data_IF_462180874103
#
_entry.id   IF_462180874103
#
_cell.length_a   1.000
_cell.length_b   1.000
_cell.length_c   1.000
_cell.angle_alpha   90.00
_cell.angle_beta   90.00
_cell.angle_gamma   90.00
#
_symmetry.space_group_name_H-M   'P 1'
#
loop_
_entity.id
_entity.type
_entity.pdbx_description
1 polymer ?
#
# COMPACT_ATOMS: atom_id res chain seq x y z
N UNK A 1 -43.23 28.75 -0.92
CA UNK A 1 -44.69 28.47 -0.51
C UNK A 1 -45.01 27.11 -0.05
N UNK A 2 -44.98 27.02 1.17
CA UNK A 2 -45.90 27.28 2.78
C UNK A 2 -46.42 26.55 2.94
N UNK A 3 -45.55 26.36 4.19
CA UNK A 3 -46.24 25.16 5.46
C UNK A 3 -47.44 25.75 6.15
N UNK A 4 -48.27 25.19 6.86
CA UNK A 4 -48.13 25.51 7.85
C UNK A 4 -48.72 23.77 8.44
N UNK A 5 -48.87 22.86 10.36
CA UNK A 5 -48.21 23.46 11.58
C UNK A 5 -48.88 22.51 12.32
N UNK A 6 -47.45 22.20 13.18
CA UNK A 6 -48.29 21.31 14.63
C UNK A 6 -49.00 21.69 15.61
N UNK A 7 -48.99 21.04 16.79
CA UNK A 7 -48.67 21.01 18.09
C UNK A 7 -48.49 20.22 18.84
N UNK A 8 -47.88 20.36 19.73
CA UNK A 8 -47.54 19.49 21.35
C UNK A 8 -48.52 20.61 22.22
N UNK A 9 -48.70 20.48 23.55
CA UNK A 9 -46.96 20.67 24.60
C UNK A 9 -47.21 19.53 25.31
N UNK A 10 -46.21 19.49 26.57
CA UNK A 10 -46.03 19.43 27.94
C UNK A 10 -45.87 18.27 28.14
N UNK A 11 -44.96 17.82 29.31
CA UNK A 11 -44.02 18.52 30.28
C UNK A 11 -44.29 18.12 31.59
N UNK A 12 -43.65 17.28 32.38
CA UNK A 12 -43.44 17.11 33.95
C UNK A 12 -42.38 16.60 34.05
N UNK A 13 -41.42 17.50 35.14
CA UNK A 13 -39.83 17.46 35.87
C UNK A 13 -39.83 15.99 36.90
N UNK A 14 -38.62 15.95 36.82
CA UNK A 14 -37.81 15.12 38.22
C UNK A 14 -38.74 14.49 39.47
N UNK A 15 -38.35 13.74 40.03
CA UNK A 15 -37.25 13.74 41.37
C UNK A 15 -37.41 12.07 41.65
N UNK A 16 -35.88 12.05 41.75
CA UNK A 16 -35.46 11.49 43.45
C UNK A 16 -35.75 9.86 43.56
N UNK A 17 -34.77 9.24 43.77
CA UNK A 17 -33.92 8.46 45.07
C UNK A 17 -34.78 7.38 45.78
N UNK A 18 -33.87 6.30 45.72
CA UNK A 18 -33.40 5.03 46.74
C UNK A 18 -33.77 3.35 46.52
N UNK A 19 -32.48 3.19 47.21
CA UNK A 19 -32.26 1.79 47.68
C UNK A 19 -32.84 0.95 47.21
N UNK A 20 -32.38 -0.49 47.40
CA UNK A 20 -32.09 -1.72 48.06
C UNK A 20 -31.08 -3.04 47.21
N UNK A 21 -29.92 -2.95 48.34
CA UNK A 21 -29.68 -4.02 49.26
C UNK A 21 -29.88 -5.98 48.70
N UNK A 22 -28.65 -5.96 48.87
CA UNK A 22 -28.25 -7.61 48.37
C UNK A 22 -29.41 -8.51 49.70
N UNK A 23 -29.97 -9.15 49.62
CA UNK A 23 -29.89 -10.23 50.40
C UNK A 23 -29.00 -11.39 50.18
N UNK A 24 -29.01 -11.58 51.65
CA UNK A 24 -27.83 -12.71 52.22
C UNK A 24 -28.39 -14.16 52.80
N UNK A 25 -28.76 -15.27 52.22
CA UNK A 25 -29.43 -16.13 53.32
C UNK A 25 -28.18 -16.45 54.08
N UNK A 26 -28.52 -17.16 55.59
CA UNK A 26 -28.03 -17.63 56.82
C UNK A 26 -27.49 -19.22 56.69
N UNK A 27 -26.12 -18.85 57.29
CA UNK A 27 -25.61 -20.58 57.87
C UNK A 27 -25.46 -20.91 59.24
N UNK A 28 -26.32 -21.55 59.60
CA UNK A 28 -26.45 -21.99 60.79
C UNK A 28 -25.21 -22.74 61.04
N UNK A 29 -24.55 -23.12 62.13
CA UNK A 29 -23.84 -23.93 62.93
C UNK A 29 -23.24 -23.66 63.88
N UNK A 30 -24.00 -24.56 65.03
CA UNK A 30 -24.09 -25.20 66.10
C UNK A 30 -22.67 -25.17 67.32
N UNK A 31 -22.45 -24.25 67.93
CA UNK A 31 -22.10 -25.46 69.16
C UNK A 31 -20.43 -25.14 69.83
N UNK A 32 -20.68 -24.46 71.13
CA UNK A 32 -19.74 -25.10 71.99
C UNK A 32 -18.28 -25.41 72.00
N UNK A 33 -17.74 -24.28 73.33
CA UNK A 33 -16.83 -24.02 74.45
C UNK A 33 -15.84 -24.55 74.20
N UNK A 34 -14.53 -23.45 74.55
CA UNK A 34 -13.49 -23.58 75.78
C UNK A 34 -12.56 -24.62 76.01
N UNK A 35 -11.22 -24.82 76.10
CA UNK A 35 -10.86 -23.91 76.70
C UNK A 35 -9.40 -23.14 76.35
N UNK A 36 -9.11 -21.94 77.32
CA UNK A 36 -8.12 -21.14 77.39
C UNK A 36 -6.15 -22.60 77.44
N UNK A 37 -5.93 -22.40 76.70
CA UNK A 37 -4.14 -22.57 76.99
C UNK A 37 -3.49 -21.46 76.53
N UNK A 38 -2.49 -21.08 78.02
CA UNK A 38 -1.57 -20.27 77.84
C UNK A 38 -0.36 -20.08 76.79
N UNK A 39 -0.11 -18.84 76.45
CA UNK A 39 1.23 -18.77 75.70
C UNK A 39 2.18 -19.34 75.82
N UNK A 40 2.69 -19.59 74.47
CA UNK A 40 4.32 -19.36 73.88
C UNK A 40 4.30 -19.28 72.66
N UNK A 41 4.94 -18.12 71.90
CA UNK A 41 5.71 -18.10 70.71
C UNK A 41 5.31 -18.82 69.58
N UNK A 42 4.92 -18.17 68.56
CA UNK A 42 5.87 -18.06 67.19
C UNK A 42 4.69 -17.23 66.59
N UNK A 43 5.31 -15.22 66.19
CA UNK A 43 4.96 -14.98 64.84
C UNK A 43 6.43 -14.92 63.97
N UNK A 44 7.10 -15.09 62.68
CA UNK A 44 6.92 -14.54 61.60
C UNK A 44 6.01 -15.66 60.77
N UNK A 45 4.84 -15.84 60.13
CA UNK A 45 4.93 -16.88 58.82
C UNK A 45 3.17 -16.42 58.47
N UNK A 46 2.99 -14.73 57.99
CA UNK A 46 2.46 -14.23 57.45
C UNK A 46 2.83 -13.39 56.01
N UNK A 47 3.79 -13.09 56.12
CA UNK A 47 4.97 -11.83 55.07
C UNK A 47 5.19 -12.89 53.83
N UNK A 48 5.45 -14.13 53.95
CA UNK A 48 6.18 -15.07 52.74
C UNK A 48 5.22 -15.36 51.88
N UNK A 49 3.87 -15.35 52.25
CA UNK A 49 2.57 -15.99 50.89
C UNK A 49 2.05 -14.44 50.37
N UNK A 50 2.26 -13.42 51.02
CA UNK A 50 1.76 -12.14 50.30
C UNK A 50 2.84 -11.96 49.52
N UNK A 51 3.90 -12.06 49.22
CA UNK A 51 5.59 -11.64 48.27
C UNK A 51 5.21 -12.54 47.07
N UNK A 52 4.76 -13.97 47.12
CA UNK A 52 4.85 -15.06 46.05
C UNK A 52 3.51 -14.62 45.56
N UNK A 53 2.61 -13.93 45.66
CA UNK A 53 1.14 -13.89 44.40
C UNK A 53 1.16 -12.51 44.01
N UNK A 54 2.61 -11.41 44.42
CA UNK A 54 2.63 -10.35 43.38
C UNK A 54 3.88 -11.04 42.28
N UNK A 55 4.18 -12.35 42.27
CA UNK A 55 5.54 -12.09 41.19
C UNK A 55 4.78 -12.97 39.91
N UNK A 56 3.11 -13.76 40.29
CA UNK A 56 2.54 -14.15 39.16
C UNK A 56 1.72 -13.55 38.31
N UNK A 57 1.84 -11.60 38.59
CA UNK A 57 1.30 -10.59 37.24
C UNK A 57 1.89 -10.62 36.37
N UNK A 58 2.23 -11.64 35.97
CA UNK A 58 3.06 -11.13 34.18
C UNK A 58 2.63 -10.73 33.42
N UNK A 59 2.67 -9.45 33.64
CA UNK A 59 2.09 -8.35 32.74
C UNK A 59 2.10 -8.88 31.08
N UNK A 60 1.24 -9.86 30.34
CA UNK A 60 1.01 -10.07 28.90
C UNK A 60 1.43 -8.99 28.69
N UNK A 61 2.75 -9.27 27.43
CA UNK A 61 2.63 -8.11 26.33
C UNK A 61 1.86 -7.30 25.94
N UNK A 62 1.33 -6.24 25.84
CA UNK A 62 0.36 -5.84 25.30
C UNK A 62 0.41 -5.82 23.54
N UNK A 63 -0.52 -6.54 23.44
CA UNK A 63 -0.20 -7.11 21.93
C UNK A 63 0.17 -5.99 20.99
N UNK A 64 1.32 -5.10 20.12
CA UNK A 64 1.43 -4.27 19.49
C UNK A 64 -0.01 -3.99 18.62
N UNK A 65 -1.32 -3.06 19.25
CA UNK A 65 -1.90 -2.80 18.73
C UNK A 65 -1.89 -2.73 17.02
N UNK A 66 -2.20 -3.46 16.33
CA UNK A 66 -1.77 -2.98 14.93
C UNK A 66 -2.10 -1.90 14.56
N UNK A 67 -1.54 -1.11 13.45
CA UNK A 67 -0.83 -0.15 12.84
C UNK A 67 -2.25 0.12 11.56
N UNK A 68 -2.84 0.89 11.94
CA UNK A 68 -4.40 0.81 11.06
C UNK A 68 -3.82 0.86 10.04
N UNK A 69 -5.22 0.59 8.67
CA UNK A 69 -4.27 1.09 7.34
C UNK A 69 -3.67 2.40 7.07
N UNK A 70 -3.64 2.32 6.72
CA UNK A 70 -3.11 3.75 6.13
C UNK A 70 -4.60 4.87 5.38
N UNK A 71 -4.52 6.27 5.55
CA UNK A 71 -5.62 6.69 5.33
C UNK A 71 -4.64 6.87 3.51
N UNK A 72 -4.02 7.41 3.57
CA UNK A 72 -3.03 7.30 1.90
C UNK A 72 -1.85 6.71 1.74
N UNK A 73 -1.24 6.27 0.28
CA UNK A 73 -0.21 5.99 0.37
C UNK A 73 0.86 6.72 -0.24
N UNK A 74 0.80 7.99 0.14
CA UNK A 74 1.61 8.58 -0.88
C UNK A 74 3.45 8.93 0.02
N UNK A 75 3.38 8.46 0.91
CA UNK A 75 5.12 8.04 1.28
C UNK A 75 5.49 6.68 0.24
N UNK A 76 4.73 5.74 0.35
CA UNK A 76 4.95 4.45 -0.20
C UNK A 76 5.27 3.54 0.57
N UNK A 77 5.94 3.71 1.78
CA UNK A 77 6.60 3.32 2.99
C UNK A 77 5.23 2.26 3.72
N UNK A 78 4.29 2.05 3.31
CA UNK A 78 3.08 1.48 4.28
C UNK A 78 1.67 1.24 3.19
N UNK A 79 1.94 0.19 2.54
CA UNK A 79 0.43 -0.23 1.70
C UNK A 79 -0.80 -0.84 2.40
N UNK A 80 -0.47 -1.43 3.05
CA UNK A 80 -1.50 -2.67 4.14
C UNK A 80 -0.66 -2.75 5.37
N UNK A 81 -1.36 -3.39 6.23
CA UNK A 81 -0.94 -3.98 7.75
C UNK A 81 -0.50 -5.42 7.43
N UNK A 82 0.36 -5.60 8.10
CA UNK A 82 0.14 -7.03 8.20
C UNK A 82 -0.75 -8.18 8.66
N UNK A 83 -1.25 -7.43 9.63
CA UNK A 83 -2.43 -8.35 9.88
C UNK A 83 -3.53 -8.39 8.56
N UNK A 84 -3.76 -7.41 7.68
CA UNK A 84 -4.77 -7.23 6.92
C UNK A 84 -4.36 -8.22 5.81
N UNK A 85 -3.05 -8.12 5.91
CA UNK A 85 -2.51 -9.42 4.37
C UNK A 85 -2.19 -10.65 4.95
N UNK A 86 -2.00 -11.08 6.11
CA UNK A 86 -2.00 -12.41 6.36
C UNK A 86 -2.87 -12.67 6.68
N UNK A 87 -3.93 -12.27 7.38
CA UNK A 87 -5.53 -12.96 8.19
C UNK A 87 -5.71 -13.69 7.38
N UNK A 88 -5.49 -14.59 6.88
CA UNK A 88 -5.97 -16.44 6.09
C UNK A 88 -7.59 -16.28 6.18
N UNK A 89 -7.94 -15.76 7.61
CA UNK A 89 -9.58 -15.63 7.99
C UNK A 89 -10.50 -14.75 7.62
N UNK A 90 -9.94 -13.68 7.31
CA UNK A 90 -10.67 -12.50 6.90
C UNK A 90 -12.19 -12.59 6.26
N UNK A 91 -12.07 -14.17 5.40
CA UNK A 91 -13.15 -14.02 4.55
C UNK A 91 -13.72 -15.55 5.24
N UNK A 92 -15.00 -16.11 4.64
CA UNK A 92 -15.41 -17.17 4.29
C UNK A 92 -15.61 -17.60 3.27
N UNK A 93 -15.58 -18.90 2.69
CA UNK A 93 -16.30 -18.80 1.09
C UNK A 93 -17.49 -18.69 0.66
N UNK A 94 -18.20 -18.44 1.57
CA UNK A 94 -19.86 -17.62 1.53
C UNK A 94 -19.71 -16.21 1.39
N UNK A 95 -18.80 -15.93 2.27
CA UNK A 95 -18.59 -14.14 2.22
C UNK A 95 -17.89 -13.79 0.80
N UNK A 96 -17.34 -14.65 0.34
CA UNK A 96 -16.26 -14.23 -1.02
C UNK A 96 -17.38 -14.72 -2.24
N UNK A 97 -18.14 -15.73 -1.86
CA UNK A 97 -19.08 -16.14 -3.18
C UNK A 97 -20.40 -14.61 -2.92
N UNK A 98 -20.51 -14.19 -1.91
CA UNK A 98 -21.82 -12.67 -1.66
C UNK A 98 -20.77 -11.43 -2.73
N UNK A 99 -19.56 -11.48 -2.49
CA UNK A 99 -19.19 -10.70 -2.30
C UNK A 99 -18.28 -10.38 -3.94
N UNK A 100 -18.08 -11.86 -4.82
CA UNK A 100 -18.34 -11.86 -6.48
C UNK A 100 -19.38 -11.40 -7.15
N UNK A 101 -20.46 -12.17 -6.41
CA UNK A 101 -22.21 -12.08 -6.79
C UNK A 101 -22.59 -10.27 -7.06
N UNK A 102 -22.38 -9.46 -5.56
CA UNK A 102 -22.21 -8.62 -5.51
C UNK A 102 -21.62 -7.40 -6.39
N UNK A 103 -20.32 -7.73 -7.15
CA UNK A 103 -19.18 -6.96 -7.99
C UNK A 103 -20.16 -7.25 -9.86
N UNK A 104 -20.60 -8.27 -9.75
CA UNK A 104 -21.24 -8.95 -11.26
C UNK A 104 -21.74 -9.19 -11.26
N UNK A 105 -23.15 -8.75 -11.09
CA UNK A 105 -25.00 -9.05 -10.89
C UNK A 105 -25.38 -9.77 -11.87
N UNK A 106 -24.89 -9.33 -13.57
CA UNK A 106 -24.79 -9.75 -14.44
C UNK A 106 -23.66 -10.13 -15.16
N UNK A 107 -23.68 -11.79 -15.60
CA UNK A 107 -22.69 -12.43 -16.28
C UNK A 107 -23.05 -12.59 -17.90
N UNK A 108 -22.04 -11.56 -18.71
CA UNK A 108 -22.43 -11.35 -20.09
C UNK A 108 -21.15 -12.41 -20.77
N UNK A 109 -20.53 -13.31 -20.34
CA UNK A 109 -19.81 -14.54 -20.69
C UNK A 109 -20.85 -15.25 -22.26
N UNK A 110 -19.98 -15.15 -23.39
CA UNK A 110 -20.47 -16.24 -24.47
C UNK A 110 -20.67 -17.51 -24.68
N UNK A 111 -21.58 -18.69 -24.97
CA UNK A 111 -21.22 -19.83 -25.12
C UNK A 111 -19.96 -19.73 -25.69
N UNK A 112 -19.06 -21.72 -25.09
CA UNK A 112 -17.63 -21.60 -25.34
C UNK A 112 -16.60 -20.60 -24.51
N UNK A 113 -17.20 -19.25 -24.07
CA UNK A 113 -16.16 -18.60 -23.03
C UNK A 113 -16.43 -19.15 -21.50
N UNK A 114 -15.07 -18.76 -20.72
CA UNK A 114 -14.94 -18.40 -19.47
C UNK A 114 -16.12 -18.11 -18.39
N UNK A 115 -16.65 -18.69 -17.90
CA UNK A 115 -17.77 -18.34 -16.81
C UNK A 115 -17.12 -16.66 -16.34
N UNK A 116 -17.87 -16.03 -15.43
CA UNK A 116 -17.57 -15.03 -14.61
C UNK A 116 -17.09 -15.40 -13.06
N UNK A 117 -16.38 -14.90 -12.38
CA UNK A 117 -15.66 -15.20 -11.42
C UNK A 117 -16.73 -16.17 -10.08
N UNK A 118 -17.90 -15.30 -10.04
CA UNK A 118 -18.92 -15.71 -9.38
C UNK A 118 -19.33 -17.36 -9.43
N UNK A 119 -19.76 -17.55 -11.04
CA UNK A 119 -19.80 -18.60 -11.56
C UNK A 119 -18.90 -19.84 -12.12
N UNK A 120 -17.77 -19.00 -11.93
CA UNK A 120 -17.03 -20.30 -12.39
C UNK A 120 -16.13 -21.48 -11.43
N UNK A 121 -16.11 -22.88 -11.66
CA UNK A 121 -15.90 -23.86 -11.48
C UNK A 121 -14.30 -24.31 -11.75
N UNK A 122 -13.64 -25.43 -10.86
CA UNK A 122 -12.72 -26.20 -11.36
C UNK A 122 -12.69 -26.83 -10.80
N UNK A 123 -11.91 -28.43 -11.17
CA UNK A 123 -11.21 -29.23 -10.06
C UNK A 123 -10.16 -28.65 -9.63
N UNK A 124 -9.72 -29.29 -8.17
CA UNK A 124 -8.66 -28.65 -7.31
C UNK A 124 -7.95 -30.12 -7.19
N UNK A 125 -6.70 -30.06 -7.52
CA UNK A 125 -5.84 -31.44 -7.69
C UNK A 125 -4.76 -31.35 -5.95
N UNK A 126 -5.42 -32.52 -5.41
CA UNK A 126 -4.29 -32.10 -4.32
C UNK A 126 -3.10 -31.75 -4.20
N UNK A 127 -2.42 -31.23 -3.04
CA UNK A 127 -1.32 -30.91 -2.98
C UNK A 127 -0.54 -31.05 -2.01
N UNK A 128 0.60 -31.61 -1.66
CA UNK A 128 1.38 -31.90 -0.29
C UNK A 128 1.52 -30.60 0.10
N UNK A 129 1.63 -30.40 1.65
CA UNK A 129 2.43 -29.17 2.07
C UNK A 129 3.91 -28.76 1.69
N UNK A 130 4.32 -27.53 1.70
CA UNK A 130 6.26 -27.52 1.44
C UNK A 130 6.63 -26.55 2.63
N UNK A 131 7.75 -25.57 2.47
CA UNK A 131 7.51 -24.54 3.57
C UNK A 131 6.86 -23.72 3.50
N UNK A 132 5.99 -23.34 2.30
CA UNK A 132 5.51 -22.08 2.42
C UNK A 132 3.88 -22.34 2.64
N UNK A 133 3.31 -23.36 2.11
CA UNK A 133 1.85 -23.31 2.63
C UNK A 133 1.90 -25.05 2.96
N UNK A 134 0.67 -25.08 3.47
CA UNK A 134 -0.08 -26.45 4.36
C UNK A 134 -0.50 -26.96 3.01
N UNK A 135 -0.57 -28.31 3.65
CA UNK A 135 -1.52 -29.05 2.39
C UNK A 135 -2.26 -28.69 1.65
N UNK A 136 -2.68 -28.84 0.67
CA UNK A 136 -4.14 -28.49 -0.09
C UNK A 136 -5.41 -29.80 -0.31
N UNK A 137 -5.82 -29.99 -0.32
CA UNK A 137 -6.73 -31.22 -0.37
C UNK A 137 -7.61 -31.68 -1.47
N UNK A 138 -7.82 -32.22 -2.61
CA UNK A 138 -8.39 -32.81 -3.57
C UNK A 138 -10.02 -31.88 -3.29
N UNK A 139 -10.22 -30.89 -4.37
CA UNK A 139 -11.60 -30.97 -4.50
C UNK A 139 -11.85 -30.93 -5.94
N UNK A 140 -13.63 -31.20 -5.99
CA UNK A 140 -13.66 -31.49 -7.33
C UNK A 140 -14.87 -30.28 -7.49
N UNK A 141 -15.00 -29.99 -9.07
CA UNK A 141 -15.74 -29.08 -9.29
C UNK A 141 -16.17 -27.46 -8.19
N UNK A 142 -15.02 -27.49 -7.24
CA UNK A 142 -15.11 -26.01 -6.77
C UNK A 142 -15.24 -25.45 -7.17
N UNK A 143 -16.09 -24.18 -6.12
CA UNK A 143 -16.27 -22.80 -6.64
C UNK A 143 -15.04 -22.00 -6.45
N UNK A 144 -14.99 -20.46 -7.85
CA UNK A 144 -14.18 -19.87 -7.57
C UNK A 144 -13.66 -19.41 -5.71
N UNK A 145 -14.93 -19.26 -5.20
CA UNK A 145 -14.97 -18.86 -3.69
C UNK A 145 -14.21 -19.75 -2.73
N UNK A 146 -14.77 -20.94 -3.10
CA UNK A 146 -14.03 -22.51 -2.23
C UNK A 146 -12.58 -22.46 -2.57
N UNK A 147 -11.59 -22.25 -3.53
CA UNK A 147 -10.39 -21.98 -4.42
C UNK A 147 -10.22 -21.13 -3.33
N UNK A 148 -10.37 -20.33 -3.61
CA UNK A 148 -9.25 -18.94 -3.07
C UNK A 148 -9.44 -19.12 -1.78
N UNK A 149 -10.46 -19.56 -1.16
CA UNK A 149 -10.15 -19.29 0.79
C UNK A 149 -9.77 -20.81 1.10
N UNK A 150 -9.52 -21.95 0.28
CA UNK A 150 -8.86 -22.96 0.55
C UNK A 150 -7.40 -22.59 0.50
N UNK A 151 -6.76 -22.47 -0.53
CA UNK A 151 -5.64 -21.58 -0.89
C UNK A 151 -5.11 -20.06 0.29
N UNK A 152 -5.89 -19.73 0.25
CA UNK A 152 -5.83 -18.46 1.36
C UNK A 152 -5.53 -19.10 2.89
N UNK A 153 -6.37 -20.02 3.24
CA UNK A 153 -5.92 -20.99 4.54
C UNK A 153 -4.54 -21.69 4.42
N UNK A 154 -4.33 -22.47 3.66
CA UNK A 154 -3.38 -23.07 2.94
C UNK A 154 -1.76 -22.27 3.09
N UNK A 155 -1.71 -21.21 2.48
CA UNK A 155 -1.05 -20.26 2.83
C UNK A 155 -0.51 -18.99 3.60
N UNK A 156 -1.51 -18.92 4.45
CA UNK A 156 -1.55 -18.07 5.18
C UNK A 156 -2.11 -16.39 4.83
N UNK A 157 -2.78 -16.12 3.49
CA UNK A 157 -2.63 -15.09 3.07
C UNK A 157 -4.55 -14.33 2.94
N UNK A 158 -4.52 -13.87 3.20
CA UNK A 158 -5.95 -13.24 2.87
C UNK A 158 -6.51 -13.57 1.96
N UNK A 159 -7.81 -13.84 2.33
CA UNK A 159 -8.74 -13.95 0.73
C UNK A 159 -9.03 -12.55 0.25
N UNK A 160 -8.96 -11.57 0.89
CA UNK A 160 -9.36 -10.46 0.50
C UNK A 160 -7.94 -9.16 0.08
N UNK A 161 -6.66 -9.85 0.03
CA UNK A 161 -5.64 -9.82 -0.55
C UNK A 161 -5.90 -10.20 -2.11
N UNK A 162 -6.06 -12.04 -2.26
CA UNK A 162 -6.14 -12.47 -3.30
C UNK A 162 -7.06 -12.08 -4.12
N UNK A 163 -8.40 -11.70 -3.34
CA UNK A 163 -9.43 -11.12 -4.26
C UNK A 163 -8.90 -9.90 -5.46
N UNK A 164 -8.15 -8.83 -4.82
CA UNK A 164 -7.66 -7.59 -4.52
C UNK A 164 -6.94 -7.72 -5.71
N UNK A 165 -5.39 -8.80 -5.49
CA UNK A 165 -5.20 -9.16 -6.48
C UNK A 165 -5.23 -9.92 -8.17
N UNK A 166 -6.40 -11.11 -7.87
CA UNK A 166 -7.03 -11.21 -8.65
C UNK A 166 -7.82 -9.88 -9.73
N UNK A 167 -8.20 -8.28 -9.40
CA UNK A 167 -8.61 -7.42 -9.92
C UNK A 167 -7.86 -6.97 -10.23
N UNK A 168 -6.43 -6.63 -9.95
CA UNK A 168 -5.16 -5.73 -10.23
C UNK A 168 -4.32 -6.31 -11.36
N UNK A 169 -4.48 -7.81 -11.48
CA UNK A 169 -3.21 -8.39 -12.31
C UNK A 169 -4.40 -8.91 -13.49
N UNK A 170 -5.59 -9.01 -13.55
CA UNK A 170 -6.50 -9.41 -14.64
C UNK A 170 -8.07 -8.70 -14.76
N UNK A 171 -8.39 -8.05 -13.86
CA UNK A 171 -9.34 -7.20 -13.71
C UNK A 171 -10.72 -8.61 -13.61
N UNK A 172 -10.72 -9.38 -12.85
CA UNK A 172 -10.90 -10.48 -12.91
C UNK A 172 -12.54 -10.58 -12.29
N UNK A 173 -12.24 -9.92 -11.49
CA UNK A 173 -13.67 -9.39 -9.96
C UNK A 173 -14.51 -8.82 -10.98
N UNK A 174 -14.19 -8.22 -11.59
CA UNK A 174 -15.47 -7.02 -12.37
C UNK A 174 -15.33 -7.54 -13.42
N UNK A 175 -15.50 -8.41 -13.85
CA UNK A 175 -15.24 -8.75 -15.50
C UNK A 175 -16.94 -9.63 -15.59
N UNK A 176 -17.35 -8.57 -16.51
CA UNK A 176 -18.84 -9.58 -17.11
C UNK A 176 -18.88 -10.42 -18.09
N UNK A 177 -17.11 -10.43 -18.86
CA UNK A 177 -17.28 -11.48 -19.77
C UNK A 177 -15.59 -11.69 -20.09
N UNK A 178 -15.03 -12.92 -19.28
CA UNK A 178 -14.03 -13.07 -18.92
C UNK A 178 -13.15 -13.24 -19.77
N UNK A 179 -11.77 -13.38 -20.29
CA UNK A 179 -11.70 -14.65 -21.20
C UNK A 179 -10.76 -15.85 -21.22
N UNK A 180 -10.01 -16.46 -22.00
CA UNK A 180 -9.80 -17.36 -21.05
C UNK A 180 -8.04 -17.04 -21.04
N UNK A 181 -7.63 -16.06 -21.25
CA UNK A 181 -6.82 -15.72 -20.45
C UNK A 181 -6.76 -15.05 -19.82
N UNK A 182 -7.34 -14.33 -18.99
CA UNK A 182 -7.20 -14.03 -17.61
C UNK A 182 -7.98 -14.98 -16.46
N UNK A 183 -8.43 -16.05 -17.08
CA UNK A 183 -7.91 -17.18 -16.14
C UNK A 183 -6.53 -18.19 -16.08
N UNK A 184 -6.09 -18.37 -17.13
CA UNK A 184 -5.30 -18.58 -17.57
C UNK A 184 -3.85 -18.37 -16.76
N UNK A 185 -3.73 -16.86 -16.65
CA UNK A 185 -3.23 -15.88 -15.98
C UNK A 185 -3.22 -15.18 -14.90
N UNK A 186 -4.06 -16.11 -14.38
CA UNK A 186 -5.45 -15.09 -13.02
C UNK A 186 -4.62 -13.78 -12.25
N UNK A 187 -3.08 -14.09 -11.67
CA UNK A 187 -2.38 -13.50 -11.02
C UNK A 187 -1.16 -12.76 -11.62
N UNK A 188 -0.69 -13.49 -13.17
CA UNK A 188 0.57 -12.77 -13.35
C UNK A 188 1.61 -13.60 -12.93
N UNK A 189 1.51 -14.74 -12.15
CA UNK A 189 2.67 -15.60 -11.83
C UNK A 189 3.42 -16.16 -12.69
N UNK A 190 4.54 -15.90 -13.01
CA UNK A 190 5.22 -16.58 -14.31
C UNK A 190 4.85 -16.88 -15.15
N UNK A 191 3.94 -15.55 -16.02
CA UNK A 191 3.25 -15.18 -16.52
C UNK A 191 4.06 -14.30 -17.74
N UNK A 192 5.57 -14.17 -18.45
CA UNK A 192 5.64 -12.65 -18.91
C UNK A 192 4.87 -12.19 -19.88
N UNK A 193 4.93 -10.91 -20.39
CA UNK A 193 4.08 -10.25 -21.17
C UNK A 193 4.36 -10.57 -22.29
N UNK A 194 5.34 -11.04 -23.27
CA UNK A 194 5.83 -11.45 -24.00
C UNK A 194 6.02 -12.69 -24.52
N UNK A 195 5.53 -13.75 -23.74
CA UNK A 195 5.24 -15.51 -23.80
C UNK A 195 4.25 -15.95 -23.06
N UNK A 196 4.05 -17.36 -23.69
CA UNK A 196 3.31 -18.05 -22.61
C UNK A 196 4.05 -18.09 -21.39
N UNK A 197 3.14 -17.97 -20.24
CA UNK A 197 2.75 -18.46 -18.95
C UNK A 197 3.06 -19.55 -19.09
N UNK A 198 4.60 -20.21 -18.00
CA UNK A 198 4.80 -21.66 -17.95
C UNK A 198 3.81 -22.78 -17.73
N UNK A 199 3.97 -23.19 -18.18
CA UNK A 199 2.62 -24.79 -18.41
C UNK A 199 2.16 -24.87 -16.94
N UNK A 200 3.29 -25.16 -15.68
CA UNK A 200 2.73 -25.23 -14.28
C UNK A 200 2.52 -24.51 -13.71
N UNK A 201 2.27 -23.10 -13.98
CA UNK A 201 1.65 -21.89 -13.74
C UNK A 201 0.07 -21.71 -14.52
N UNK A 202 0.25 -22.24 -15.56
CA UNK A 202 -0.76 -22.00 -16.20
C UNK A 202 -2.42 -22.05 -15.38
N UNK A 203 -3.62 -21.56 -15.51
CA UNK A 203 -4.90 -21.72 -15.15
C UNK A 203 -4.90 -21.19 -13.97
N UNK A 204 -6.45 -21.30 -13.43
CA UNK A 204 -7.13 -20.54 -12.33
C UNK A 204 -6.64 -21.07 -10.62
N UNK A 205 -6.81 -22.15 -10.66
CA UNK A 205 -6.15 -22.74 -9.21
C UNK A 205 -4.39 -22.42 -8.95
N UNK A 206 -3.68 -23.10 -10.30
CA UNK A 206 -2.52 -22.91 -10.33
C UNK A 206 -2.00 -21.64 -9.92
N UNK A 207 -2.67 -20.22 -10.53
CA UNK A 207 -2.14 -18.69 -10.40
C UNK A 207 -2.66 -18.36 -9.16
N UNK A 208 -3.73 -18.71 -8.34
CA UNK A 208 -4.12 -18.60 -7.35
C UNK A 208 -2.98 -18.91 -6.06
N UNK A 209 -2.71 -20.51 -6.45
CA UNK A 209 -1.73 -21.15 -5.25
C UNK A 209 -0.64 -20.75 -5.47
N UNK A 210 0.29 -20.11 -6.41
CA UNK A 210 1.52 -20.44 -6.82
C UNK A 210 1.80 -18.73 -6.27
N UNK A 211 0.61 -17.77 -6.93
CA UNK A 211 1.07 -16.36 -6.70
C UNK A 211 0.13 -16.10 -4.60
N UNK A 212 -0.12 -16.77 -4.46
CA UNK A 212 -0.54 -16.69 -2.58
C UNK A 212 0.83 -17.49 -2.32
N UNK A 213 1.68 -18.18 -2.73
CA UNK A 213 2.93 -18.92 -2.00
C UNK A 213 4.01 -17.95 -2.51
N UNK A 214 3.88 -17.28 -3.38
CA UNK A 214 4.88 -16.63 -3.81
C UNK A 214 4.52 -15.28 -2.75
N UNK A 215 3.88 -14.89 -2.15
CA UNK A 215 3.68 -13.99 -1.11
C UNK A 215 4.92 -14.48 0.51
N UNK A 216 4.42 -15.93 0.57
CA UNK A 216 5.17 -16.20 1.65
C UNK A 216 6.69 -16.39 0.58
N UNK A 217 7.03 -17.05 -0.15
CA UNK A 217 8.19 -16.75 -0.12
C UNK A 217 9.08 -15.63 -0.57
N UNK A 218 8.71 -14.21 -0.29
CA UNK A 218 8.63 -12.96 0.00
C UNK A 218 9.01 -12.70 1.29
N UNK A 219 7.75 -13.32 2.24
CA UNK A 219 7.94 -13.26 3.88
C UNK A 219 9.26 -13.81 4.35
N UNK A 220 9.31 -15.24 3.86
CA UNK A 220 10.60 -15.91 4.51
C UNK A 220 11.49 -15.85 3.73
N UNK A 221 11.88 -15.57 2.11
CA UNK A 221 13.36 -15.09 2.25
C UNK A 221 13.42 -14.10 1.66
N UNK A 222 13.26 -13.00 2.66
CA UNK A 222 13.57 -11.29 2.33
C UNK A 222 14.91 -11.27 1.63
N UNK A 223 16.31 -11.84 2.42
CA UNK A 223 17.38 -11.63 1.81
C UNK A 223 17.52 -11.64 0.13
N UNK A 224 16.28 -13.01 -0.25
CA UNK A 224 16.73 -12.99 -1.71
C UNK A 224 15.72 -12.28 -2.78
N UNK A 225 15.34 -11.14 -2.18
CA UNK A 225 15.02 -10.32 -2.88
C UNK A 225 15.37 -8.83 -2.99
N UNK A 226 14.80 -8.07 -3.65
CA UNK A 226 15.08 -6.71 -3.66
C UNK A 226 14.47 -5.59 -3.06
N UNK A 227 13.41 -6.00 -2.48
CA UNK A 227 12.55 -4.90 -1.38
C UNK A 227 12.86 -5.64 0.11
N UNK A 228 12.71 -4.73 0.97
CA UNK A 228 12.65 -5.71 2.41
C UNK A 228 12.18 -4.60 3.13
N UNK A 229 11.34 -4.82 4.40
CA UNK A 229 10.81 -4.30 5.35
C UNK A 229 11.90 -3.35 5.98
N UNK A 230 11.89 -2.73 6.90
CA UNK A 230 12.43 -1.85 8.39
C UNK A 230 13.61 -1.47 7.38
N UNK A 231 13.79 -0.97 6.39
CA UNK A 231 15.23 -0.50 5.78
C UNK A 231 14.49 0.71 4.80
N UNK A 232 15.24 1.67 4.75
CA UNK A 232 15.28 2.34 3.44
C UNK A 232 15.75 1.35 1.66
N UNK A 233 14.71 1.91 0.95
CA UNK A 233 14.78 1.17 -0.38
C UNK A 233 14.96 1.92 -1.28
N UNK A 234 15.30 1.87 -2.48
CA UNK A 234 15.54 2.46 -3.75
C UNK A 234 14.33 1.76 -4.60
N UNK A 235 12.96 2.52 -4.91
CA UNK A 235 11.88 1.97 -5.41
C UNK A 235 12.05 2.93 -6.87
N UNK A 236 11.94 2.45 -7.90
CA UNK A 236 11.49 3.25 -9.13
C UNK A 236 10.22 3.23 -9.36
N UNK A 237 9.88 4.55 -9.99
CA UNK A 237 8.98 5.59 -10.48
C UNK A 237 7.98 4.47 -11.24
N UNK A 238 8.93 3.98 -12.41
CA UNK A 238 8.25 3.00 -13.31
C UNK A 238 9.22 2.76 -14.11
N UNK A 239 9.10 1.43 -15.17
CA UNK A 239 9.91 0.45 -15.71
C UNK A 239 10.76 0.97 -16.64
N UNK A 240 10.75 2.33 -17.10
CA UNK A 240 11.63 3.16 -18.37
C UNK A 240 12.33 3.82 -16.73
N UNK A 241 14.07 4.18 -17.42
CA UNK A 241 14.97 4.09 -16.38
C UNK A 241 15.10 5.32 -16.44
N UNK A 242 14.48 6.36 -17.30
CA UNK A 242 14.36 7.72 -17.21
C UNK A 242 13.87 8.58 -16.26
N UNK A 243 12.79 7.81 -15.81
CA UNK A 243 11.64 8.45 -15.09
C UNK A 243 12.39 8.34 -13.49
N UNK A 244 13.51 7.67 -13.25
CA UNK A 244 14.30 7.70 -11.78
C UNK A 244 13.40 6.70 -10.79
N UNK A 245 14.03 6.97 -9.79
CA UNK A 245 13.72 6.29 -8.66
C UNK A 245 13.43 7.55 -6.97
N UNK A 246 12.92 6.55 -6.35
CA UNK A 246 13.15 7.53 -4.68
C UNK A 246 13.28 6.42 -3.69
N UNK A 247 13.76 7.43 -2.40
CA UNK A 247 14.26 6.50 -1.51
C UNK A 247 12.83 6.38 -0.42
N UNK A 248 12.45 5.06 -0.16
CA UNK A 248 11.67 4.97 0.61
C UNK A 248 11.47 3.54 1.65
N UNK A 249 11.30 4.13 2.99
CA UNK A 249 11.55 3.34 4.24
C UNK A 249 10.31 2.44 4.25
N UNK A 250 10.53 1.24 3.69
CA UNK A 250 9.07 0.24 4.40
C UNK A 250 9.09 -0.29 5.10
N UNK A 251 7.93 0.09 5.97
CA UNK A 251 7.53 0.06 7.47
C UNK A 251 7.19 -0.95 7.74
N UNK A 252 6.81 -2.51 6.95
CA UNK A 252 6.39 -3.39 7.30
C UNK A 252 6.64 -4.47 6.10
N UNK A 253 6.39 -6.18 6.30
CA UNK A 253 6.45 -6.71 5.60
C UNK A 253 5.63 -7.16 4.40
N UNK A 254 4.67 -6.86 4.47
CA UNK A 254 3.49 -7.03 3.59
C UNK A 254 3.93 -6.02 2.46
N UNK A 255 3.83 -4.98 2.87
CA UNK A 255 4.26 -3.79 1.67
C UNK A 255 5.99 -4.00 1.12
N UNK A 256 6.33 -4.96 1.94
CA UNK A 256 7.43 -5.29 0.64
C UNK A 256 7.64 -6.14 -0.07
N UNK A 257 6.24 -7.46 0.14
CA UNK A 257 5.96 -8.78 -0.72
C UNK A 257 4.84 -7.34 -1.80
N UNK A 258 4.70 -7.05 -1.74
CA UNK A 258 3.95 -5.82 -2.92
C UNK A 258 4.70 -5.08 -3.74
N UNK A 259 5.74 -4.82 -2.91
CA UNK A 259 6.49 -4.11 -3.95
C UNK A 259 7.55 -4.93 -4.40
N UNK A 260 7.64 -5.89 -4.40
CA UNK A 260 8.79 -7.41 -4.81
C UNK A 260 7.73 -8.14 -6.19
N UNK A 261 6.25 -7.94 -5.56
CA UNK A 261 5.29 -8.70 -6.85
C UNK A 261 5.23 -7.63 -8.04
N UNK A 262 4.67 -6.08 -7.89
CA UNK A 262 4.60 -4.95 -8.13
C UNK A 262 5.54 -3.91 -8.03
N UNK A 263 7.19 -3.86 -8.82
CA UNK A 263 7.98 -2.86 -8.43
C UNK A 263 8.71 -1.69 -8.55
N UNK A 264 7.27 -0.95 -8.71
CA UNK A 264 7.30 0.31 -8.68
C UNK A 264 6.38 1.25 -7.72
N UNK A 265 6.68 2.30 -7.28
CA UNK A 265 5.89 3.23 -6.62
C UNK A 265 5.00 4.61 -7.83
N UNK A 266 4.00 4.45 -7.22
CA UNK A 266 3.14 5.23 -7.68
C UNK A 266 3.74 6.76 -7.54
N UNK A 267 4.08 7.50 -8.93
CA UNK A 267 4.31 9.00 -8.42
C UNK A 267 3.01 9.96 -8.13
N UNK A 268 3.09 11.12 -8.14
CA UNK A 268 2.33 12.11 -7.66
C UNK A 268 1.48 12.43 -8.65
N UNK A 269 1.32 12.25 -10.11
CA UNK A 269 0.30 12.38 -10.95
C UNK A 269 -0.25 10.96 -10.70
N UNK A 270 -0.15 9.61 -10.82
CA UNK A 270 -0.29 8.57 -10.80
C UNK A 270 -1.44 8.34 -9.53
N UNK A 271 -1.34 9.22 -8.13
CA UNK A 271 -2.04 9.61 -7.05
C UNK A 271 -3.03 10.58 -7.75
N UNK A 272 -2.98 11.38 -8.11
CA UNK A 272 -3.82 12.56 -8.26
C UNK A 272 -5.09 12.24 -9.24
N UNK A 273 -4.24 11.26 -10.13
CA UNK A 273 -5.47 10.55 -11.42
C UNK A 273 -6.44 9.57 -10.72
N UNK A 274 -6.46 9.17 -9.46
CA UNK A 274 -6.88 8.47 -8.57
C UNK A 274 -7.10 7.15 -9.41
N UNK A 275 -8.50 6.60 -9.69
CA UNK A 275 -8.63 5.54 -11.16
C UNK A 275 -8.18 5.51 -12.55
N UNK A 276 -7.85 7.06 -12.81
CA UNK A 276 -7.52 7.04 -14.19
C UNK A 276 -5.85 6.97 -14.25
N UNK A 277 -5.41 7.37 -15.78
CA UNK A 277 -4.19 7.61 -15.67
C UNK A 277 -3.52 8.80 -15.46
N UNK A 278 -2.14 8.74 -15.25
CA UNK A 278 -1.50 9.77 -14.95
C UNK A 278 -0.45 10.30 -15.94
N UNK A 279 0.90 10.74 -16.07
CA UNK A 279 1.97 11.05 -16.82
C UNK A 279 2.51 9.95 -17.34
N UNK A 280 3.74 9.87 -18.41
CA UNK A 280 4.05 8.76 -18.84
C UNK A 280 4.97 7.95 -18.24
N UNK A 281 5.40 8.86 -16.58
CA UNK A 281 6.78 8.17 -15.80
C UNK A 281 5.32 7.35 -14.61
N UNK A 282 3.87 7.29 -14.81
CA UNK A 282 3.25 7.22 -13.57
C UNK A 282 3.08 5.76 -13.69
N UNK A 283 2.76 5.13 -12.89
CA UNK A 283 2.86 3.38 -12.14
C UNK A 283 1.67 2.95 -11.52
N UNK A 284 1.23 1.92 -11.63
CA UNK A 284 -0.51 1.70 -11.08
C UNK A 284 -0.78 0.50 -10.23
N UNK A 285 0.10 -0.66 -9.99
CA UNK A 285 0.15 -1.75 -9.54
C UNK A 285 -0.15 -1.50 -8.17
N UNK A 286 0.61 -0.85 -7.29
CA UNK A 286 0.31 -0.77 -6.14
C UNK A 286 -0.62 0.75 -5.65
N UNK A 287 -0.72 1.14 -6.29
CA UNK A 287 -1.75 2.35 -6.22
C UNK A 287 -3.35 1.60 -6.55
N UNK A 288 -3.61 1.03 -7.50
CA UNK A 288 -4.47 0.27 -8.14
C UNK A 288 -4.89 -1.18 -6.58
N UNK A 289 -3.68 -1.83 -6.25
CA UNK A 289 -4.11 -2.48 -4.96
C UNK A 289 -4.81 -1.78 -3.42
N UNK A 290 -4.19 -0.64 -3.53
CA UNK A 290 -4.71 -0.11 -2.30
C UNK A 290 -6.14 0.34 -2.57
N UNK A 291 -6.31 0.99 -3.48
CA UNK A 291 -7.46 1.83 -4.02
C UNK A 291 -8.77 0.68 -4.06
N UNK A 292 -8.33 -0.53 -4.91
CA UNK A 292 -9.60 -1.73 -4.37
C UNK A 292 -9.51 -1.86 -3.28
N UNK A 293 -8.65 -2.52 -2.38
CA UNK A 293 -8.58 -2.57 -0.73
C UNK A 293 -9.15 -2.04 -0.63
N UNK A 294 -8.99 -1.11 0.07
CA UNK A 294 -9.84 0.33 0.79
C UNK A 294 -11.55 0.27 0.61
N UNK A 295 -11.64 0.71 -0.80
CA UNK A 295 -13.00 0.92 -1.42
C UNK A 295 -13.64 -0.40 -1.02
N UNK A 296 -13.42 -1.57 -0.60
CA UNK A 296 -13.57 -3.13 -0.88
C UNK A 296 -14.05 -3.47 0.31
N UNK A 297 -13.23 -3.40 1.44
CA UNK A 297 -13.07 -3.89 2.55
C UNK A 297 -12.51 -3.00 3.30
N UNK A 298 -12.36 -1.86 3.33
CA UNK A 298 -11.71 -0.24 4.00
C UNK A 298 -12.03 0.42 4.19
N UNK A 299 -13.48 1.01 4.06
CA UNK A 299 -14.73 1.64 3.72
C UNK A 299 -13.72 3.06 4.61
N UNK A 300 -14.27 2.63 5.76
CA UNK A 300 -13.53 3.36 7.26
C UNK A 300 -12.39 4.27 7.20
N UNK A 301 -11.98 3.33 6.07
CA UNK A 301 -9.99 4.22 5.94
C UNK A 301 -10.36 5.43 5.17
N UNK A 302 -10.80 5.17 4.29
CA UNK A 302 -11.08 6.33 3.22
C UNK A 302 -11.14 7.64 3.75
N UNK A 303 -9.97 8.66 3.69
CA UNK A 303 -9.91 10.37 3.89
C UNK A 303 -10.53 11.19 2.48
N UNK A 304 -11.02 10.31 1.24
CA UNK A 304 -10.79 11.58 0.36
C UNK A 304 -12.23 11.03 -0.62
N UNK A 305 -12.79 11.73 -1.58
CA UNK A 305 -13.69 11.79 -2.34
C UNK A 305 -13.31 11.68 -3.60
N UNK A 306 -13.89 10.10 -3.84
CA UNK A 306 -13.32 9.30 -5.46
C UNK A 306 -12.21 8.13 -4.64
N UNK A 307 -11.14 7.69 -5.55
CA UNK A 307 -10.59 6.71 -5.19
C UNK A 307 -9.66 7.28 -4.14
N UNK A 308 -9.49 6.01 -2.74
CA UNK A 308 -8.77 6.25 -1.95
C UNK A 308 -7.10 6.55 -1.58
N UNK A 309 -6.44 6.22 -2.57
CA UNK A 309 -5.02 6.80 -3.09
C UNK A 309 -4.74 8.52 -3.36
N UNK A 310 -5.94 8.93 -3.71
CA UNK A 310 -6.31 10.45 -4.53
C UNK A 310 -5.74 11.40 -3.38
N UNK A 311 -4.82 12.24 -4.38
CA UNK A 311 -4.29 13.36 -3.55
C UNK A 311 -4.73 14.97 -4.44
N UNK A 312 -4.32 15.95 -4.52
CA UNK A 312 -5.10 17.13 -4.78
C UNK A 312 -3.69 17.31 -6.25
N UNK A 313 -4.21 17.39 -7.10
CA UNK A 313 -3.70 17.39 -8.51
C UNK A 313 -2.80 18.59 -8.54
N UNK A 314 -2.04 19.62 -7.72
CA UNK A 314 -1.35 20.72 -7.79
C UNK A 314 -0.27 20.19 -6.44
N UNK A 315 -0.67 19.09 -5.72
CA UNK A 315 0.17 18.39 -4.42
C UNK A 315 1.91 18.57 -5.66
N UNK A 316 3.06 19.11 -4.70
CA UNK A 316 4.43 18.81 -4.98
C UNK A 316 4.63 18.07 -4.53
N UNK A 317 5.99 17.22 -4.71
CA UNK A 317 6.32 16.39 -4.28
C UNK A 317 7.25 17.07 -3.23
N UNK A 318 7.22 16.18 -1.86
CA UNK A 318 8.87 16.27 -0.83
C UNK A 318 9.65 16.71 -1.13
N UNK A 319 11.08 17.35 -0.69
CA UNK A 319 11.73 18.18 -1.22
C UNK A 319 12.88 16.84 -1.13
N UNK A 320 13.07 15.72 -0.13
CA UNK A 320 13.88 14.69 -0.63
C UNK A 320 13.54 13.92 -1.61
N UNK A 321 12.42 14.27 -2.29
CA UNK A 321 12.12 13.14 -3.32
C UNK A 321 12.50 14.00 -4.77
N UNK A 322 12.88 15.19 -4.53
CA UNK A 322 13.45 15.61 -5.46
C UNK A 322 14.87 15.72 -5.68
N UNK A 323 15.65 15.10 -6.81
CA UNK A 323 17.00 15.09 -6.85
C UNK A 323 17.49 16.46 -7.03
N UNK A 324 18.74 16.75 -7.00
CA UNK A 324 19.54 18.37 -7.06
C UNK A 324 19.78 18.22 -8.41
N UNK A 325 19.50 19.50 -8.95
CA UNK A 325 20.29 19.65 -10.02
C UNK A 325 20.85 21.50 -10.19
N UNK A 326 22.00 21.53 -11.25
CA UNK A 326 22.25 22.19 -11.29
C UNK A 326 22.73 23.38 -12.56
N UNK A 327 21.82 22.65 -13.58
CA UNK A 327 22.04 23.27 -14.85
C UNK A 327 20.97 23.94 -15.54
N UNK A 328 20.78 24.32 -16.52
CA UNK A 328 20.06 25.35 -17.46
C UNK A 328 19.16 24.36 -18.75
N UNK A 329 17.64 24.28 -18.33
CA UNK A 329 16.74 23.85 -18.93
C UNK A 329 16.43 24.67 -20.38
N UNK A 330 16.53 24.50 -21.12
CA UNK A 330 15.84 25.37 -22.82
C UNK A 330 14.75 24.53 -23.13
N UNK A 331 13.70 25.29 -23.48
CA UNK A 331 12.45 24.80 -23.90
C UNK A 331 12.70 24.58 -25.82
N UNK A 332 12.11 23.40 -26.04
CA UNK A 332 12.93 23.04 -27.15
C UNK A 332 10.91 22.28 -28.08
N UNK A 333 10.27 22.23 -27.15
CA UNK A 333 9.08 22.08 -28.02
C UNK A 333 8.12 23.45 -28.42
N UNK A 334 7.78 23.46 -29.63
CA UNK A 334 6.67 24.76 -29.97
C UNK A 334 5.76 25.02 -29.09
N UNK A 335 5.70 24.36 -28.26
CA UNK A 335 4.36 24.39 -27.18
C UNK A 335 4.44 23.70 -25.79
N UNK A 336 5.33 24.28 -24.73
CA UNK A 336 5.15 23.50 -23.57
C UNK A 336 4.41 24.62 -22.74
N UNK A 337 3.67 22.99 -21.43
CA UNK A 337 2.92 24.45 -20.42
C UNK A 337 3.83 23.76 -19.70
N UNK A 338 4.75 24.78 -18.64
CA UNK A 338 5.10 24.71 -17.21
C UNK A 338 3.43 25.06 -16.54
N UNK A 339 3.85 24.61 -14.99
CA UNK A 339 2.79 24.09 -14.14
C UNK A 339 3.28 24.01 -12.90
N UNK A 340 2.79 24.50 -12.20
CA UNK A 340 3.06 24.52 -10.23
C UNK A 340 3.64 23.41 -10.07
N UNK A 341 3.07 22.32 -10.46
CA UNK A 341 3.39 20.96 -9.75
C UNK A 341 3.91 19.79 -11.05
N UNK A 342 4.32 19.05 -10.64
CA UNK A 342 4.50 17.82 -11.69
C UNK A 342 3.28 16.72 -11.73
N UNK A 343 2.52 17.00 -12.24
CA UNK A 343 1.12 16.51 -12.92
C UNK A 343 0.17 16.74 -14.03
N UNK A 344 0.13 16.10 -14.72
CA UNK A 344 -0.50 16.83 -15.94
C UNK A 344 -2.25 17.42 -15.80
N UNK A 345 -2.74 16.82 -14.33
CA UNK A 345 -4.00 17.20 -13.96
C UNK A 345 -3.81 18.79 -13.37
N UNK A 346 -2.80 18.77 -12.99
CA UNK A 346 -2.47 20.61 -12.10
C UNK A 346 -2.55 21.43 -13.42
N UNK A 347 -4.24 22.32 -12.99
CA UNK A 347 -4.85 23.28 -14.12
C UNK A 347 -3.45 24.26 -13.60
N UNK A 348 -3.62 24.65 -12.15
CA UNK A 348 -2.77 25.82 -11.11
C UNK A 348 -1.40 26.12 -12.08
N UNK A 349 -1.60 27.57 -12.97
CA UNK A 349 -0.57 28.23 -12.97
C UNK A 349 0.33 27.40 -14.33
N UNK A 350 -0.36 26.74 -15.19
CA UNK A 350 -0.30 26.46 -16.62
C UNK A 350 0.29 27.57 -17.41
N UNK A 351 1.30 27.90 -17.92
CA UNK A 351 1.72 28.89 -18.55
C UNK A 351 2.38 27.92 -19.66
N UNK A 352 1.77 28.76 -21.00
CA UNK A 352 2.36 28.35 -22.23
C UNK A 352 3.96 28.71 -22.67
N UNK A 353 4.92 27.79 -22.86
CA UNK A 353 6.11 28.73 -22.73
C UNK A 353 6.75 28.86 -24.27
N UNK A 354 7.07 29.93 -24.47
CA UNK A 354 7.82 29.72 -26.13
C UNK A 354 9.13 28.75 -26.27
N UNK A 355 9.47 28.21 -27.54
CA UNK A 355 10.66 27.35 -27.85
C UNK A 355 11.71 28.71 -27.59
N UNK A 356 12.57 28.00 -27.00
CA UNK A 356 14.29 28.88 -26.91
C UNK A 356 14.45 29.36 -25.50
N UNK A 357 13.08 29.33 -24.73
CA UNK A 357 12.84 30.18 -23.23
C UNK A 357 13.77 28.97 -22.31
N UNK A 358 15.00 29.71 -21.48
CA UNK A 358 15.68 29.11 -20.76
C UNK A 358 15.04 29.12 -19.25
N UNK A 359 15.46 27.88 -18.14
CA UNK A 359 15.20 28.32 -16.60
C UNK A 359 16.34 27.64 -16.38
N UNK A 360 16.30 28.15 -14.90
CA UNK A 360 17.41 27.46 -14.15
C UNK A 360 16.63 25.93 -13.73
N UNK A 361 17.65 24.75 -13.93
CA UNK A 361 17.14 23.48 -13.70
C UNK A 361 17.54 23.36 -12.37
N UNK A 362 16.58 23.31 -11.51
CA UNK A 362 16.67 22.79 -9.66
C UNK A 362 16.68 21.79 -9.13
N UNK A 363 15.54 20.67 -9.99
CA UNK A 363 16.03 19.26 -9.62
C UNK A 363 15.27 18.77 -10.40
N UNK A 364 14.54 17.29 -10.42
CA UNK A 364 13.77 16.45 -10.97
C UNK A 364 13.71 15.19 -10.13
N UNK A 365 11.93 14.84 -10.61
CA UNK A 365 11.39 13.60 -10.08
C UNK A 365 10.35 13.30 -11.17
N UNK A 366 10.54 12.01 -11.27
CA UNK A 366 9.62 11.28 -11.52
C UNK A 366 9.41 11.46 -13.27
N UNK A 367 10.34 11.77 -13.89
CA UNK A 367 10.27 12.19 -15.23
C UNK A 367 10.04 13.72 -15.20
N UNK A 368 9.97 14.66 -14.71
CA UNK A 368 9.44 15.80 -14.74
C UNK A 368 11.11 16.69 -14.17
N UNK A 369 11.07 18.11 -14.55
CA UNK A 369 11.93 19.04 -14.28
C UNK A 369 11.92 19.82 -13.38
N UNK A 370 12.24 20.40 -12.49
CA UNK A 370 11.91 21.56 -11.65
C UNK A 370 12.79 22.58 -11.97
N UNK A 371 11.92 23.63 -12.70
CA UNK A 371 12.21 24.74 -12.79
C UNK A 371 12.40 25.81 -12.09
N UNK A 372 13.02 27.17 -11.95
CA UNK A 372 13.30 28.48 -11.72
C UNK A 372 13.32 29.67 -12.34
N UNK A 373 12.05 30.24 -12.76
CA UNK A 373 12.38 31.67 -13.33
C UNK A 373 13.48 32.51 -12.72
N UNK A 374 13.89 33.87 -13.66
CA UNK A 374 14.68 34.91 -12.88
C UNK A 374 13.69 35.76 -11.78
N UNK A 375 12.68 35.65 -11.69
CA UNK A 375 11.96 36.24 -10.72
C UNK A 375 11.80 35.19 -9.38
N UNK A 376 12.38 33.80 -9.16
CA UNK A 376 12.48 32.73 -8.24
C UNK A 376 10.83 32.08 -8.27
N UNK A 377 10.05 31.82 -9.12
CA UNK A 377 9.23 31.47 -9.66
C UNK A 377 9.24 29.53 -9.77
N UNK A 378 8.82 28.94 -8.82
CA UNK A 378 8.93 27.57 -9.33
C UNK A 378 8.18 26.69 -9.81
N UNK A 379 8.43 26.42 -10.99
CA UNK A 379 7.34 25.60 -12.63
C UNK A 379 8.26 24.10 -12.67
N UNK A 380 7.54 23.42 -13.21
CA UNK A 380 7.54 22.07 -13.32
C UNK A 380 7.42 21.89 -14.90
N UNK A 381 7.98 20.89 -15.92
CA UNK A 381 7.61 20.73 -17.01
C UNK A 381 8.18 19.08 -17.35
N UNK A 382 8.12 18.50 -18.10
CA UNK A 382 8.32 16.79 -18.55
C UNK A 382 9.78 17.05 -19.28
N UNK A 383 10.67 16.30 -18.64
CA UNK A 383 11.82 16.41 -19.44
C UNK A 383 12.10 16.32 -21.01
N UNK A 384 11.07 15.44 -21.98
CA UNK A 384 11.19 15.64 -23.05
C UNK A 384 10.91 17.17 -23.74
N UNK A 385 10.60 17.85 -23.18
CA UNK A 385 9.95 19.06 -23.98
C UNK A 385 10.98 20.18 -23.62
N UNK A 386 12.07 19.90 -22.99
CA UNK A 386 13.39 20.69 -22.52
C UNK A 386 14.56 19.91 -23.45
N UNK A 387 16.01 20.74 -23.80
CA UNK A 387 16.78 20.38 -23.67
C UNK A 387 17.75 20.76 -22.26
N UNK A 388 19.18 20.30 -21.71
CA UNK A 388 19.49 20.73 -20.59
C UNK A 388 21.08 20.91 -21.30
N UNK A 389 21.84 22.24 -20.77
CA UNK A 389 22.87 22.14 -21.00
C UNK A 389 23.78 22.93 -19.55
N UNK A 390 24.98 22.13 -19.47
CA UNK A 390 25.22 22.64 -17.84
C UNK A 390 25.51 24.24 -17.85
N UNK A 391 25.11 24.45 -16.62
CA UNK A 391 25.82 25.55 -16.09
C UNK A 391 26.98 25.93 -16.27
N UNK A 392 27.69 26.76 -17.30
CA UNK A 392 29.24 26.84 -17.15
C UNK A 392 29.46 27.61 -15.92
N UNK A 393 30.51 27.49 -15.17
CA UNK A 393 31.22 28.24 -14.52
C UNK A 393 31.58 29.34 -15.49
N UNK A 394 31.56 30.33 -15.02
CA UNK A 394 32.15 31.98 -15.52
C UNK A 394 33.74 31.35 -15.92
N UNK A 395 34.05 32.29 -17.21
CA UNK A 395 35.52 31.45 -17.73
C UNK A 395 36.26 31.69 -16.26
N UNK A 396 37.15 31.23 -15.97
CA UNK A 396 38.12 31.50 -15.09
C UNK A 396 39.35 32.60 -15.63
N UNK A 397 39.22 33.74 -15.08
CA UNK A 397 40.64 34.52 -15.54
C UNK A 397 41.95 34.00 -16.12
N UNK A 398 42.33 33.67 -17.00
CA UNK A 398 43.69 32.97 -17.54
C UNK A 398 44.42 33.47 -16.63
N UNK A 399 45.83 32.63 -16.05
CA UNK A 399 46.86 33.91 -15.51
C UNK A 399 47.29 35.10 -16.41
N UNK A 400 47.50 35.68 -15.98
CA UNK A 400 48.11 37.02 -16.05
C UNK A 400 49.73 36.52 -16.90
N UNK A 401 49.62 36.56 -18.09
CA UNK A 401 51.13 36.25 -18.48
C UNK A 401 51.88 36.49 -17.96
N UNK A 402 52.96 35.79 -17.27
CA UNK A 402 54.26 36.25 -16.61
C UNK A 402 55.04 36.89 -17.82
N UNK A 403 55.78 37.87 -17.63
CA UNK A 403 56.56 38.89 -18.02
C UNK A 403 57.42 37.73 -18.51
N UNK A 404 57.95 37.54 -20.13
CA UNK A 404 58.75 37.04 -20.69
C UNK A 404 60.41 37.43 -19.78
N UNK A 405 61.08 36.18 -19.70
CA UNK A 405 62.64 36.93 -19.18
C UNK A 405 63.26 37.79 -20.08
N UNK A 406 63.87 38.60 -20.04
CA UNK A 406 65.26 39.42 -20.52
C UNK A 406 66.04 38.62 -20.85
N UNK A 407 66.41 38.02 -22.38
CA UNK A 407 67.77 37.47 -22.62
C UNK A 407 69.12 38.09 -22.18
N UNK A 408 69.96 38.20 -21.43
CA UNK A 408 71.48 38.76 -21.89
C UNK A 408 72.05 38.90 -23.36
N UNK A 409 72.89 39.74 -23.84
CA UNK A 409 73.33 40.23 -25.01
C UNK A 409 74.78 39.14 -24.54
N UNK A 410 74.91 38.01 -25.56
CA UNK A 410 76.25 37.21 -25.66
C UNK A 410 77.48 38.73 -26.19
N UNK A 411 78.18 38.31 -25.45
CA UNK A 411 80.07 38.70 -25.63
C UNK A 411 80.62 37.75 -26.31
N UNK A 412 80.99 37.60 -27.69
CA UNK A 412 82.03 37.62 -28.45
C UNK A 412 82.13 37.52 -29.77
#
# INVERSE_FOLDING_TARGET
>A
MAAPLTPGPSGVREALLRLTARRTLPTDSIGREMPRFLHRAQRPLVVVVALVIALLSGTAPAAAATAPLPGNIRDGGYLISDAEFFSARSMTAAQVQTFLRARVPTCRATAGAPKCLKDFVADVPARAADAYCTALPKQTRARAADIITSIAAACGISPRVILVMLQKEQGLVTATAPTAWSYRAAMGQDCPDTAPCAAAAAGFVNQVYLGARQMQIYTQKPSSFRYRAGQTNTIKWHPDAACGASRVFIKNQATANLYNYTPYRPNISALAAGYGSGDPCSSYGNRNFYNYYVDWFAKGVKTTTGAPSTIGACTTPPRAEVLTRADVATVIANATTVRTAPSTSCAKGRLSVAKGTSYILTGSYAGWWRLQNDKGAVLWTFAPNARVTALTPPPVPGPVGALAPKVPAARR
#
